data_IF_627582149557
#
_entry.id   IF_627582149557
#
_cell.length_a   1.000
_cell.length_b   1.000
_cell.length_c   1.000
_cell.angle_alpha   90.00
_cell.angle_beta   90.00
_cell.angle_gamma   90.00
#
_symmetry.space_group_name_H-M   'P 1'
#
loop_
_entity.id
_entity.type
_entity.pdbx_description
1 polymer ?
#
# COMPACT_ATOMS: atom_id res chain seq x y z
N UNK A 1 3.03 -11.59 22.24
CA UNK A 1 1.53 -12.08 22.15
C UNK A 1 1.01 -10.49 21.17
N UNK A 2 0.71 -9.70 21.58
CA UNK A 2 0.09 -8.53 20.69
C UNK A 2 0.22 -8.47 19.44
N UNK A 3 1.99 -7.74 19.76
CA UNK A 3 2.94 -7.50 18.47
C UNK A 3 2.78 -8.46 17.21
N UNK A 4 2.86 -9.61 17.60
CA UNK A 4 2.32 -11.00 16.12
C UNK A 4 1.37 -10.82 16.09
N UNK A 5 0.38 -10.77 17.00
CA UNK A 5 -1.23 -10.68 16.47
C UNK A 5 -2.05 -9.58 15.69
N UNK A 6 -1.15 -8.65 15.89
CA UNK A 6 -1.04 -7.53 14.90
C UNK A 6 -0.49 -7.66 13.68
N UNK A 7 0.98 -7.72 14.21
CA UNK A 7 1.73 -7.72 12.82
C UNK A 7 1.29 -8.54 11.64
N UNK A 8 0.62 -9.77 11.66
CA UNK A 8 0.36 -10.97 10.62
C UNK A 8 -0.47 -10.08 9.64
N UNK A 9 -1.24 -9.08 9.63
CA UNK A 9 -2.37 -8.36 8.75
C UNK A 9 -1.52 -6.66 8.92
N UNK A 10 -1.47 -5.97 9.95
CA UNK A 10 -1.41 -5.11 10.24
C UNK A 10 -0.14 -4.36 9.25
N UNK A 11 0.74 -4.74 9.02
CA UNK A 11 1.97 -4.25 8.19
C UNK A 11 1.34 -4.67 6.88
N UNK A 12 0.73 -5.09 6.21
CA UNK A 12 0.03 -4.61 4.79
C UNK A 12 -0.50 -3.92 5.00
N UNK A 13 -2.17 -3.44 6.20
CA UNK A 13 -2.83 -2.12 6.79
C UNK A 13 -1.67 -0.81 6.69
N UNK A 14 -0.75 -1.05 7.45
CA UNK A 14 -0.39 -0.02 7.78
C UNK A 14 0.53 0.76 6.42
N UNK A 15 1.23 -0.28 5.57
CA UNK A 15 1.78 -0.26 4.37
C UNK A 15 0.97 0.43 3.18
N UNK A 16 -0.52 0.18 3.29
CA UNK A 16 -1.70 0.46 2.41
C UNK A 16 -1.99 1.28 2.54
N UNK A 17 -2.33 2.32 3.94
CA UNK A 17 -2.29 3.79 4.46
C UNK A 17 -1.18 4.54 3.95
N UNK A 18 -0.30 4.05 4.13
CA UNK A 18 0.99 4.82 3.84
C UNK A 18 0.94 5.66 2.38
N UNK A 19 0.55 4.14 1.38
CA UNK A 19 0.09 4.51 -0.10
C UNK A 19 -0.85 5.40 -0.24
N UNK A 20 -2.02 5.43 0.34
CA UNK A 20 -3.40 5.87 0.04
C UNK A 20 -3.05 7.59 0.49
N UNK A 21 -2.28 7.50 1.72
CA UNK A 21 -1.88 9.10 2.06
C UNK A 21 -0.80 9.59 1.39
N UNK A 22 0.01 8.98 0.58
CA UNK A 22 0.79 9.53 -0.76
C UNK A 22 -0.20 10.01 -1.78
N UNK A 23 -0.95 8.91 -2.54
CA UNK A 23 -2.02 9.56 -3.18
C UNK A 23 -2.57 10.57 -2.91
N UNK A 24 -3.48 10.64 -1.86
CA UNK A 24 -3.83 11.46 -1.22
C UNK A 24 -3.42 13.23 -1.28
N UNK A 25 -2.08 13.18 -1.14
CA UNK A 25 -1.28 14.05 -1.27
C UNK A 25 -1.06 14.62 -2.32
N UNK A 26 -1.00 13.95 -3.20
CA UNK A 26 -0.28 13.75 -4.59
C UNK A 26 -1.75 14.61 -4.88
N UNK A 27 -2.96 14.20 -5.08
CA UNK A 27 -4.11 14.82 -5.44
C UNK A 27 -4.01 16.64 -5.12
N UNK A 28 -4.28 16.69 -3.55
CA UNK A 28 -4.29 18.16 -3.01
C UNK A 28 -3.20 18.46 -3.03
N UNK A 29 -1.66 18.16 -3.56
CA UNK A 29 -0.81 19.03 -3.90
C UNK A 29 -1.13 19.69 -5.45
N UNK A 30 -1.53 18.80 -6.06
CA UNK A 30 -2.10 19.05 -7.49
C UNK A 30 -3.24 20.34 -8.13
N UNK A 31 -4.49 20.15 -6.85
CA UNK A 31 -5.36 20.57 -6.64
C UNK A 31 -4.67 22.24 -6.10
N UNK A 32 -3.77 22.30 -4.75
CA UNK A 32 -3.44 23.27 -4.32
C UNK A 32 -2.59 24.27 -5.31
N UNK A 33 -1.53 23.63 -6.06
CA UNK A 33 -0.73 24.54 -7.10
C UNK A 33 -0.75 23.78 -8.08
N UNK A 34 -2.71 24.36 -9.08
CA UNK A 34 -2.48 23.47 -10.58
C UNK A 34 -1.75 24.12 -11.52
N UNK A 35 -1.07 25.72 -11.45
CA UNK A 35 -0.44 26.05 -12.43
C UNK A 35 -1.53 26.51 -13.55
N UNK A 36 -1.15 26.39 -15.30
CA UNK A 36 -2.11 26.73 -15.90
C UNK A 36 -4.08 26.21 -16.01
N UNK A 37 -3.91 24.86 -15.26
CA UNK A 37 -5.60 24.17 -15.37
C UNK A 37 -6.25 24.67 -14.14
N UNK A 38 -7.23 24.70 -14.37
CA UNK A 38 -8.58 24.94 -13.63
C UNK A 38 -7.99 23.53 -12.48
N UNK A 39 -8.66 23.60 -10.91
CA UNK A 39 -8.52 23.05 -10.29
C UNK A 39 -8.99 22.06 -10.24
N UNK A 40 -10.66 21.90 -11.45
CA UNK A 40 -10.93 20.58 -11.65
C UNK A 40 -10.06 19.53 -12.27
N UNK A 41 -9.68 20.36 -13.41
CA UNK A 41 -8.87 19.66 -14.38
C UNK A 41 -7.58 19.06 -13.70
N UNK A 42 -7.08 19.94 -13.21
CA UNK A 42 -5.52 19.42 -12.15
C UNK A 42 -5.93 18.17 -11.02
N UNK A 43 -6.92 18.09 -10.42
CA UNK A 43 -7.92 17.30 -9.34
C UNK A 43 -7.74 15.93 -10.52
N UNK A 44 -8.71 15.65 -11.88
CA UNK A 44 -8.80 14.84 -12.16
C UNK A 44 -7.57 13.96 -13.12
N UNK A 45 -6.85 15.23 -13.53
CA UNK A 45 -5.39 14.46 -13.54
C UNK A 45 -4.53 13.43 -12.53
N UNK A 46 -4.22 14.47 -11.60
CA UNK A 46 -4.07 13.64 -10.42
C UNK A 46 -4.41 12.06 -9.90
N UNK A 47 -5.94 12.64 -9.80
CA UNK A 47 -6.66 11.47 -9.16
C UNK A 47 -6.42 10.58 -10.98
N UNK A 48 -6.44 10.41 -11.38
CA UNK A 48 -6.48 9.21 -12.61
C UNK A 48 -5.22 8.17 -12.31
N UNK A 49 -4.32 9.14 -11.98
CA UNK A 49 -2.71 8.22 -11.16
C UNK A 49 -2.66 7.96 -10.17
N UNK A 50 -3.52 8.40 -9.33
CA UNK A 50 -3.94 7.98 -7.85
C UNK A 50 -4.99 6.90 -7.58
N UNK A 51 -5.67 7.36 -8.91
CA UNK A 51 -6.84 5.96 -8.48
C UNK A 51 -5.45 4.43 -9.08
N UNK A 52 -4.97 4.13 -9.59
CA UNK A 52 -4.30 3.20 -9.99
C UNK A 52 -3.56 2.62 -9.29
N UNK A 53 -2.73 3.42 -8.16
CA UNK A 53 -2.03 3.06 -6.66
C UNK A 53 -3.23 2.61 -6.03
N UNK A 54 -4.58 3.23 -5.90
CA UNK A 54 -5.54 2.73 -4.89
C UNK A 54 -6.30 1.13 -5.25
N UNK A 55 -6.02 0.85 -6.58
CA UNK A 55 -6.17 -0.59 -6.80
C UNK A 55 -5.31 -1.73 -6.29
N UNK A 56 -3.58 -1.08 -6.38
CA UNK A 56 -3.00 -1.62 -5.54
C UNK A 56 -3.23 -1.68 -4.10
N UNK A 57 -3.89 -0.50 -3.43
CA UNK A 57 -4.29 -0.59 -2.26
C UNK A 57 -5.40 -1.54 -1.43
N UNK A 58 -6.27 -1.31 -2.72
CA UNK A 58 -7.53 -2.46 -2.63
C UNK A 58 -7.40 -3.70 -2.78
N UNK A 59 -6.42 -4.02 -3.31
CA UNK A 59 -5.79 -5.48 -3.99
C UNK A 59 -5.11 -5.63 -2.23
N UNK A 60 -3.87 -5.14 -1.60
CA UNK A 60 -3.43 -5.26 -0.47
C UNK A 60 -4.21 -5.40 0.86
N UNK A 61 -5.93 -4.75 0.98
CA UNK A 61 -6.54 -4.68 2.20
C UNK A 61 -6.91 -6.12 1.80
N UNK A 62 -7.32 -6.31 0.82
CA UNK A 62 -8.12 -7.35 0.33
C UNK A 62 -6.93 -8.97 1.11
N UNK A 63 -5.64 -9.30 0.69
CA UNK A 63 -4.64 -9.85 1.84
C UNK A 63 -4.70 -9.66 2.93
N UNK A 64 -4.70 -8.18 3.43
CA UNK A 64 -4.56 -8.10 5.02
C UNK A 64 -6.33 -8.65 5.74
N UNK A 65 -7.02 -8.33 5.32
CA UNK A 65 -8.47 -9.10 5.87
C UNK A 65 -8.41 -10.44 5.25
N UNK A 66 -7.86 -11.08 4.43
CA UNK A 66 -7.72 -12.50 4.24
C UNK A 66 -6.91 -12.77 5.54
N UNK A 67 -5.70 -12.50 5.88
CA UNK A 67 -4.53 -13.01 6.61
C UNK A 67 -5.27 -12.28 8.53
N UNK A 68 -6.36 -11.59 8.06
CA UNK A 68 -7.27 -11.35 9.27
C UNK A 68 -8.01 -12.14 9.90
N UNK A 69 -8.82 -12.48 8.81
CA UNK A 69 -10.11 -13.50 9.06
C UNK A 69 -9.64 -14.27 9.23
N UNK A 70 -8.70 -15.49 8.76
CA UNK A 70 -8.35 -16.82 8.72
C UNK A 70 -6.88 -16.84 9.08
N UNK A 71 -5.74 -16.23 8.93
CA UNK A 71 -4.36 -16.07 9.25
C UNK A 71 -4.67 -16.20 10.78
N UNK A 72 -5.06 -15.25 11.58
CA UNK A 72 -5.05 -14.77 12.69
C UNK A 72 -5.61 -15.80 13.36
N UNK A 73 -6.72 -16.46 13.08
CA UNK A 73 -7.33 -17.44 14.13
C UNK A 73 -7.02 -18.61 14.23
N UNK A 74 -6.13 -19.05 12.96
CA UNK A 74 -5.35 -20.67 12.62
C UNK A 74 -3.88 -20.68 12.71
N UNK A 75 -3.38 -19.50 12.92
CA UNK A 75 -1.82 -19.74 13.13
C UNK A 75 -1.77 -18.86 14.72
N UNK A 76 -0.96 -19.87 15.34
CA UNK A 76 -1.34 -19.74 17.03
C UNK A 76 0.46 -18.80 17.74
N UNK A 77 1.21 -19.66 16.65
CA UNK A 77 2.80 -19.45 16.88
C UNK A 77 2.64 -18.03 16.66
N UNK A 78 3.26 -17.21 17.19
CA UNK A 78 3.46 -15.99 17.42
C UNK A 78 4.74 -15.41 16.28
N UNK A 79 6.14 -16.29 16.40
CA UNK A 79 7.02 -16.42 15.81
C UNK A 79 6.49 -16.48 13.96
N UNK A 80 5.43 -17.20 13.79
CA UNK A 80 4.61 -17.74 12.40
C UNK A 80 4.58 -16.02 12.17
N UNK A 81 3.66 -15.59 12.96
CA UNK A 81 2.54 -14.67 12.86
C UNK A 81 3.62 -13.74 12.74
N UNK A 82 5.08 -13.43 13.16
CA UNK A 82 6.16 -12.46 12.85
C UNK A 82 6.52 -12.56 11.06
N UNK A 83 6.76 -13.70 11.06
CA UNK A 83 7.31 -14.14 9.76
C UNK A 83 6.35 -13.68 8.63
N UNK A 84 5.16 -14.11 8.52
CA UNK A 84 3.99 -13.63 7.82
C UNK A 84 4.04 -12.20 8.03
N UNK A 85 4.08 -11.74 8.92
CA UNK A 85 3.41 -10.05 8.76
C UNK A 85 4.58 -9.21 8.37
N UNK A 86 6.01 -9.67 8.54
CA UNK A 86 7.09 -9.15 7.89
C UNK A 86 7.55 -9.77 6.41
N UNK A 87 7.24 -10.65 6.14
CA UNK A 87 7.73 -11.24 5.22
C UNK A 87 6.57 -10.82 3.50
N UNK A 88 5.06 -10.40 4.00
CA UNK A 88 3.96 -9.81 3.56
C UNK A 88 5.03 -8.41 3.36
N UNK A 89 5.32 -7.57 4.30
CA UNK A 89 6.09 -6.45 3.93
C UNK A 89 6.87 -6.19 3.13
N UNK A 90 7.86 -7.11 3.42
CA UNK A 90 9.06 -7.39 2.43
C UNK A 90 8.63 -7.72 1.23
N UNK A 91 7.49 -8.16 0.67
CA UNK A 91 6.92 -8.48 -0.50
C UNK A 91 6.91 -7.55 -1.19
N UNK A 92 5.70 -6.67 -0.55
CA UNK A 92 5.18 -5.13 -0.77
C UNK A 92 6.01 -4.83 -1.47
N UNK A 93 7.25 -4.38 -0.40
CA UNK A 93 8.43 -2.96 -1.03
C UNK A 93 9.13 -3.88 -2.33
N UNK A 94 9.38 -4.99 -1.74
CA UNK A 94 9.78 -5.72 -3.50
C UNK A 94 9.02 -5.45 -4.75
N UNK A 95 7.75 -5.82 -4.35
CA UNK A 95 6.57 -5.43 -5.59
C UNK A 95 6.98 -4.28 -6.35
N UNK A 96 7.22 -3.12 -5.23
CA UNK A 96 6.89 -1.77 -5.47
C UNK A 96 8.59 -0.70 -5.59
N UNK A 97 9.17 -1.42 -5.25
CA UNK A 97 10.81 -1.00 -5.35
C UNK A 97 11.55 -1.99 -6.84
N UNK A 98 11.55 -3.26 -6.31
CA UNK A 98 12.74 -3.82 -6.99
C UNK A 98 12.34 -4.03 -8.54
N UNK A 99 10.76 -3.85 -8.93
CA UNK A 99 10.33 -3.78 -10.60
C UNK A 99 10.83 -2.95 -10.97
N UNK A 100 10.50 -1.62 -10.18
CA UNK A 100 11.09 -0.32 -10.54
C UNK A 100 12.45 -0.10 -10.72
N UNK A 101 13.56 -0.26 -9.90
CA UNK A 101 15.33 -0.58 -10.19
C UNK A 101 15.43 -1.51 -11.54
N UNK A 102 14.32 -2.51 -12.02
CA UNK A 102 14.77 -3.02 -13.40
C UNK A 102 14.66 -2.05 -14.44
N UNK A 103 13.33 -1.56 -14.27
CA UNK A 103 12.51 -0.53 -15.19
C UNK A 103 13.84 0.66 -15.70
N UNK A 104 14.15 1.08 -14.96
CA UNK A 104 15.27 2.08 -14.96
C UNK A 104 16.36 1.81 -15.24
N UNK A 105 17.02 0.68 -15.46
CA UNK A 105 18.11 -0.08 -15.73
C UNK A 105 18.57 -0.12 -17.14
N UNK A 106 16.98 -0.47 -18.01
CA UNK A 106 17.02 -0.78 -19.32
C UNK A 106 17.11 0.80 -19.85
N UNK A 107 17.23 2.02 -19.21
CA UNK A 107 17.31 3.18 -20.20
C UNK A 107 18.47 4.08 -20.05
#
# INVERSE_FOLDING_TARGET
ELGGWLAIHGTTELFAIALAGAAGMRIGTRIAFPGELTRLTAAAHAGRIAATAMVGVSVMLLFAGLLEGIGRQTITSDVTRYAIGGGMLALWIAYFYLFQVVRNGDR
#
